data_IF_794790934072
#
_entry.id   IF_794790934072
#
_cell.length_a   1.000
_cell.length_b   1.000
_cell.length_c   1.000
_cell.angle_alpha   90.00
_cell.angle_beta   90.00
_cell.angle_gamma   90.00
#
_symmetry.space_group_name_H-M   'P 1'
#
loop_
_entity.id
_entity.type
_entity.pdbx_description
1 polymer ?
#
# COMPACT_ATOMS: atom_id res chain seq x y z
N UNK A 1 2.32 -3.28 15.68
CA UNK A 1 2.17 -1.74 15.29
C UNK A 1 2.72 -1.55 14.17
N UNK A 2 4.31 -1.49 14.95
CA UNK A 2 4.85 -0.95 13.83
C UNK A 2 5.68 -1.62 12.52
N UNK A 3 5.76 -2.97 12.73
CA UNK A 3 5.91 -4.16 11.87
C UNK A 3 5.25 -3.61 10.52
N UNK A 4 3.82 -3.20 10.98
CA UNK A 4 2.48 -3.14 10.09
C UNK A 4 2.96 -1.42 8.89
N UNK A 5 3.20 -1.09 10.12
CA UNK A 5 3.43 1.17 9.62
C UNK A 5 4.98 1.07 8.77
N UNK A 6 5.65 -0.05 8.59
CA UNK A 6 6.93 -0.61 7.78
C UNK A 6 7.07 -0.89 6.82
N UNK A 7 5.86 -2.09 6.79
CA UNK A 7 5.56 -2.93 5.53
C UNK A 7 4.47 -2.36 4.97
N UNK A 8 3.69 -1.18 4.93
CA UNK A 8 2.62 -0.55 4.27
C UNK A 8 3.67 0.63 3.55
N UNK A 9 4.33 1.23 4.33
CA UNK A 9 5.05 2.35 3.65
C UNK A 9 5.98 1.58 2.55
N UNK A 10 6.61 0.12 2.60
CA UNK A 10 7.08 -0.48 2.08
C UNK A 10 6.51 -0.49 0.49
N UNK A 11 5.56 -1.09 0.46
CA UNK A 11 5.00 -1.90 -0.12
C UNK A 11 4.21 -0.52 -0.87
N UNK A 12 4.03 0.74 -0.69
CA UNK A 12 3.84 2.04 -1.00
C UNK A 12 5.14 2.39 -2.18
N UNK A 13 6.37 2.57 -1.21
CA UNK A 13 7.36 2.83 -1.87
C UNK A 13 7.89 1.75 -3.11
N UNK A 14 7.51 0.61 -3.12
CA UNK A 14 7.80 -0.21 -4.48
C UNK A 14 6.98 0.51 -5.70
N UNK A 15 5.43 1.35 -5.61
CA UNK A 15 5.34 1.44 -6.83
C UNK A 15 5.56 2.49 -7.40
N UNK A 16 6.06 1.85 -8.50
CA UNK A 16 6.38 2.95 -9.56
C UNK A 16 5.64 4.33 -10.18
N UNK A 17 4.57 3.43 -10.34
CA UNK A 17 3.63 4.71 -11.23
C UNK A 17 2.77 5.15 -9.75
N UNK A 18 2.84 5.62 -8.66
CA UNK A 18 2.41 6.04 -7.69
C UNK A 18 2.31 8.05 -7.90
N UNK A 19 1.12 8.11 -7.87
CA UNK A 19 0.94 9.66 -8.38
C UNK A 19 1.19 10.19 -7.28
N UNK A 20 2.45 11.59 -7.89
CA UNK A 20 2.47 12.44 -6.61
C UNK A 20 1.79 13.34 -6.37
N UNK A 21 1.72 14.37 -5.16
CA UNK A 21 1.10 15.25 -4.55
C UNK A 21 -0.07 14.82 -3.47
N UNK A 22 -0.07 13.71 -3.01
CA UNK A 22 -1.15 12.81 -2.17
C UNK A 22 -0.36 12.90 -0.78
N UNK A 23 -0.95 12.96 0.24
CA UNK A 23 -0.97 12.48 1.32
C UNK A 23 -1.70 11.12 1.78
N UNK A 24 -0.84 10.24 2.32
CA UNK A 24 -1.96 8.61 2.38
C UNK A 24 -2.04 8.33 3.89
N UNK A 25 -3.14 8.20 4.34
CA UNK A 25 -3.51 7.89 5.50
C UNK A 25 -3.94 6.17 5.71
N UNK A 26 -3.16 5.32 6.18
CA UNK A 26 -3.88 3.70 6.16
C UNK A 26 -3.96 3.65 7.33
N UNK A 27 -5.43 3.18 7.80
CA UNK A 27 -5.88 2.57 9.13
C UNK A 27 -5.84 1.11 9.03
N UNK A 28 -4.76 0.42 9.79
CA UNK A 28 -4.44 -1.01 9.97
C UNK A 28 -5.60 -1.46 10.72
N UNK A 29 -5.95 -2.55 10.62
CA UNK A 29 -7.00 -3.33 11.60
C UNK A 29 -6.05 -4.32 12.12
N UNK A 30 -6.48 -4.83 13.02
CA UNK A 30 -5.79 -5.85 14.28
C UNK A 30 -5.43 -7.39 13.42
N UNK A 31 -6.49 -7.62 12.05
CA UNK A 31 -5.61 -8.46 11.26
C UNK A 31 -4.62 -8.58 10.46
N UNK A 32 -4.48 -7.33 10.20
CA UNK A 32 -3.21 -6.74 9.15
C UNK A 32 -1.58 -6.70 10.42
N UNK A 33 -1.55 -6.95 11.60
CA UNK A 33 -0.41 -7.31 12.52
C UNK A 33 -0.14 -8.87 12.14
N UNK A 34 -0.81 -9.53 11.63
CA UNK A 34 -0.27 -11.25 11.56
C UNK A 34 -0.22 -11.59 10.06
N UNK A 35 -0.79 -10.21 9.10
CA UNK A 35 -0.84 -10.63 7.83
C UNK A 35 0.34 -11.00 6.97
N UNK A 36 0.50 -11.83 6.15
CA UNK A 36 1.76 -12.15 5.78
C UNK A 36 2.09 -10.74 4.35
N UNK A 37 3.43 -10.92 4.33
CA UNK A 37 3.88 -9.57 3.59
C UNK A 37 3.08 -9.71 2.14
N UNK A 38 3.17 -10.74 1.85
CA UNK A 38 2.89 -11.14 0.10
C UNK A 38 1.30 -10.68 0.14
N UNK A 39 0.01 -10.80 1.41
CA UNK A 39 -1.22 -10.54 1.73
C UNK A 39 -1.40 -9.31 2.01
N UNK A 40 -0.25 -8.23 2.81
CA UNK A 40 -0.50 -6.95 3.03
C UNK A 40 0.28 -5.98 2.12
N UNK A 41 0.70 -6.46 0.98
CA UNK A 41 1.55 -5.64 -0.21
C UNK A 41 0.28 -5.90 -0.89
N UNK A 42 -0.40 -6.89 -1.48
CA UNK A 42 -1.37 -7.10 -2.02
C UNK A 42 -2.90 -5.98 -2.16
N UNK A 43 -2.88 -6.57 -0.40
CA UNK A 43 -3.99 -5.35 -0.07
C UNK A 43 -3.75 -3.78 -0.26
N UNK A 44 -2.57 -3.23 0.14
CA UNK A 44 -1.72 -2.22 -0.11
C UNK A 44 -2.14 -1.37 -1.70
N UNK A 45 -1.56 -2.21 -2.38
CA UNK A 45 -1.69 -1.91 -3.93
C UNK A 45 -3.16 -2.02 -4.61
N UNK A 46 -3.92 -2.88 -4.38
CA UNK A 46 -5.35 -2.80 -4.53
C UNK A 46 -6.10 -1.55 -4.06
N UNK A 47 -6.01 -1.14 -2.31
CA UNK A 47 -6.15 0.20 -2.30
C UNK A 47 -5.96 1.32 -3.22
N UNK A 48 -4.27 1.31 -3.60
CA UNK A 48 -4.13 2.80 -4.67
C UNK A 48 -4.68 2.87 -5.48
N UNK A 49 -4.59 1.02 -6.29
CA UNK A 49 -5.47 0.68 -7.57
C UNK A 49 -7.02 1.65 -7.34
N UNK A 50 -7.93 1.41 -6.42
CA UNK A 50 -9.16 1.54 -5.91
C UNK A 50 -9.10 3.24 -5.85
N UNK A 51 -7.75 3.89 -5.10
CA UNK A 51 -7.68 5.04 -4.89
C UNK A 51 -7.63 5.83 -6.17
N UNK A 52 -7.46 5.25 -7.35
CA UNK A 52 -6.61 5.69 -9.09
C UNK A 52 -5.06 6.52 -8.89
N UNK A 53 -4.62 6.10 -7.67
CA UNK A 53 -3.50 6.68 -7.71
C UNK A 53 -2.04 6.22 -7.86
N UNK A 54 -2.86 4.57 -8.85
CA UNK A 54 -1.27 4.05 -9.64
C UNK A 54 -1.78 4.35 -11.12
N UNK A 55 -0.97 4.91 -11.97
CA UNK A 55 -0.76 5.39 -12.95
C UNK A 55 -0.86 4.16 -14.04
N UNK A 56 -2.08 3.13 -14.54
CA UNK A 56 -2.40 2.41 -15.57
C UNK A 56 -1.41 2.07 -16.91
N UNK A 57 -0.51 3.01 -16.79
CA UNK A 57 0.02 3.46 -18.22
C UNK A 57 1.13 2.97 -18.67
N UNK A 58 1.79 1.77 -17.33
CA UNK A 58 2.98 1.75 -17.87
C UNK A 58 2.84 -0.30 -17.46
N UNK A 59 2.35 -0.93 -18.01
CA UNK A 59 2.40 -2.14 -18.56
C UNK A 59 2.78 -3.06 -20.19
#
# INVERSE_FOLDING_TARGET
RNRVRRRVREAVRLQPGLRPGYDLVFAARPPSAEAEWAALRGATVELLRRARLLDTRRQ
#
